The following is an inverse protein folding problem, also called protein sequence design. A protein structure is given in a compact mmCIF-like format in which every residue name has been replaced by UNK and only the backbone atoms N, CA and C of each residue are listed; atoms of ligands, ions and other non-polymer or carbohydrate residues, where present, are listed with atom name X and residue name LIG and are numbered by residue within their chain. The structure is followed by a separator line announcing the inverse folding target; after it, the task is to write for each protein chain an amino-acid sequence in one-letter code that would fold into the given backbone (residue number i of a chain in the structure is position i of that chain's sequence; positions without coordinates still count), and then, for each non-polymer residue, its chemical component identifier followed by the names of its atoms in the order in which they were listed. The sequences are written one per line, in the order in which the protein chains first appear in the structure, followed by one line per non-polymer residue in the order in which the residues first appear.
data_IF_764950564862
#
_entry.id   IF_764950564862
#
_cell.length_a   1.000
_cell.length_b   1.000
_cell.length_c   1.000
_cell.angle_alpha   90.00
_cell.angle_beta   90.00
_cell.angle_gamma   90.00
#
_symmetry.space_group_name_H-M   'P 1'
#
loop_
_entity.id
_entity.type
_entity.pdbx_description
1 polymer ?
#
# COMPACT_ATOMS: atom_id res chain seq x y z
N UNK A 1 17.70 -0.59 45.55
CA UNK A 1 17.92 -1.65 46.06
C UNK A 1 17.56 -1.16 47.35
N UNK A 2 16.66 -1.97 48.30
CA UNK A 2 16.64 -1.62 49.89
C UNK A 2 17.22 -1.69 51.03
N UNK A 3 18.43 -0.85 50.93
CA UNK A 3 19.39 -1.20 52.34
C UNK A 3 18.24 -1.10 53.56
N UNK A 4 18.17 -2.38 53.93
CA UNK A 4 17.49 -2.26 55.43
C UNK A 4 18.60 -2.02 56.88
N UNK A 5 18.57 -0.85 57.30
CA UNK A 5 19.95 -0.71 58.53
C UNK A 5 18.64 -1.08 59.51
N UNK A 6 19.32 -1.61 60.57
CA UNK A 6 18.46 -2.22 61.65
C UNK A 6 19.73 -1.42 62.85
N UNK A 7 19.23 -0.74 63.66
CA UNK A 7 19.66 -0.90 64.83
C UNK A 7 19.10 -0.68 66.08
N UNK A 8 19.68 -1.70 67.68
CA UNK A 8 18.98 -1.62 68.41
C UNK A 8 19.64 -0.26 69.46
N UNK A 9 18.88 0.39 69.76
CA UNK A 9 18.79 1.16 70.98
C UNK A 9 18.20 0.45 72.30
N UNK A 10 19.15 0.72 73.30
CA UNK A 10 18.58 0.26 74.71
C UNK A 10 18.95 1.31 75.39
N UNK A 11 17.78 1.90 76.17
CA UNK A 11 17.65 3.46 77.21
C UNK A 11 17.60 2.62 78.07
N UNK A 12 18.76 3.08 79.15
CA UNK A 12 18.56 2.85 80.39
C UNK A 12 18.49 4.09 81.62
N UNK A 13 17.11 3.78 81.93
CA UNK A 13 16.80 4.97 82.56
C UNK A 13 17.66 4.71 83.75
N UNK A 14 18.28 5.78 84.43
CA UNK A 14 18.97 6.15 85.44
C UNK A 14 18.09 6.98 86.54
N UNK A 15 17.30 6.58 87.22
CA UNK A 15 16.50 7.33 88.14
C UNK A 15 17.31 7.26 89.53
N UNK A 16 18.75 8.79 89.05
CA UNK A 16 19.06 9.26 90.09
C UNK A 16 18.78 10.82 90.52
N UNK A 17 18.30 11.36 89.35
CA UNK A 17 18.20 12.84 89.53
C UNK A 17 19.28 13.26 88.96
N UNK A 18 20.64 12.82 88.60
CA UNK A 18 21.68 13.30 87.89
C UNK A 18 21.06 13.32 85.92
N UNK A 19 21.65 14.03 85.36
CA UNK A 19 21.78 14.60 84.01
C UNK A 19 22.71 13.25 83.39
N UNK A 20 22.28 12.27 82.60
CA UNK A 20 22.93 11.29 82.02
C UNK A 20 23.62 11.75 81.07
N UNK A 21 24.35 13.02 80.81
CA UNK A 21 25.43 13.80 80.11
C UNK A 21 25.88 14.94 81.22
N UNK A 22 26.90 15.18 81.03
CA UNK A 22 27.59 15.98 82.00
C UNK A 22 27.69 17.01 80.24
N UNK A 23 27.10 18.68 80.64
CA UNK A 23 27.58 19.72 79.56
C UNK A 23 28.55 20.41 80.25
N UNK A 24 29.68 20.71 79.28
CA UNK A 24 30.93 20.99 79.90
C UNK A 24 31.59 21.78 79.10
N UNK A 25 32.53 22.66 79.32
CA UNK A 25 33.70 22.72 78.07
C UNK A 25 34.82 22.71 78.05
N UNK A 26 35.49 22.24 79.26
CA UNK A 26 36.56 21.59 79.71
C UNK A 26 36.02 19.99 79.90
N UNK A 27 36.78 18.85 79.54
CA UNK A 27 36.73 17.22 79.61
C UNK A 27 36.21 16.87 81.53
N UNK A 28 34.89 16.31 81.87
CA UNK A 28 34.79 16.18 83.01
C UNK A 28 35.64 14.97 83.45
N UNK A 29 35.57 15.22 84.90
CA UNK A 29 36.27 14.02 85.55
C UNK A 29 35.73 12.54 85.48
N UNK A 30 34.21 12.58 86.02
CA UNK A 30 33.28 11.64 85.83
C UNK A 30 33.50 10.86 84.20
N UNK A 31 34.12 9.51 84.14
CA UNK A 31 33.98 8.63 82.89
C UNK A 31 32.60 8.32 82.72
N UNK A 32 32.11 7.92 83.43
CA UNK A 32 30.45 6.79 83.67
C UNK A 32 29.82 7.75 82.85
N UNK A 33 29.86 9.07 82.49
CA UNK A 33 28.25 9.70 82.23
C UNK A 33 28.87 10.36 80.35
N UNK A 34 28.11 10.15 79.23
CA UNK A 34 28.28 10.56 77.99
C UNK A 34 29.00 12.22 78.32
N UNK A 35 29.83 12.95 77.39
CA UNK A 35 29.76 14.28 77.55
C UNK A 35 29.67 15.11 76.59
N UNK A 36 28.76 16.08 77.08
CA UNK A 36 28.45 16.94 75.78
C UNK A 36 29.65 18.51 75.92
N UNK A 37 30.39 18.07 75.10
CA UNK A 37 31.71 19.32 75.03
C UNK A 37 30.80 20.63 74.30
N UNK A 38 30.71 21.71 75.10
CA UNK A 38 30.25 22.74 74.38
C UNK A 38 30.76 24.11 73.89
N UNK A 39 32.28 22.98 73.91
CA UNK A 39 32.73 24.37 72.90
C UNK A 39 32.70 23.96 71.65
N UNK A 40 33.01 22.88 71.22
CA UNK A 40 32.71 21.81 69.88
C UNK A 40 31.80 21.48 69.49
N UNK A 41 30.46 21.06 70.50
CA UNK A 41 28.86 21.27 70.27
C UNK A 41 29.21 18.99 69.71
N UNK A 42 29.88 19.06 70.19
CA UNK A 42 29.70 17.54 70.45
C UNK A 42 29.53 16.57 71.60
N UNK A 43 29.25 15.52 70.97
CA UNK A 43 28.53 14.43 72.54
C UNK A 43 29.90 13.16 72.37
N UNK A 44 30.44 12.87 73.55
CA UNK A 44 32.15 12.39 73.83
C UNK A 44 31.41 11.05 74.66
N UNK A 45 31.85 9.96 74.62
CA UNK A 45 31.95 8.89 75.26
C UNK A 45 33.61 8.47 75.86
N UNK A 46 33.71 8.32 77.40
CA UNK A 46 34.80 7.93 77.87
C UNK A 46 35.42 6.42 77.23
N UNK A 47 36.64 5.88 76.01
CA UNK A 47 36.80 5.15 75.88
C UNK A 47 37.84 4.92 77.62
N UNK A 48 37.93 3.48 78.13
CA UNK A 48 38.27 3.32 79.36
C UNK A 48 40.05 2.69 78.31
N UNK A 49 39.86 1.74 77.42
CA UNK A 49 40.92 1.12 76.86
C UNK A 49 41.99 2.19 76.44
N UNK A 50 41.76 3.27 75.23
CA UNK A 50 42.59 4.27 75.09
C UNK A 50 42.81 5.47 75.51
N UNK A 51 41.87 5.47 77.14
CA UNK A 51 41.87 6.20 78.19
C UNK A 51 41.34 7.51 77.97
N UNK A 52 41.16 8.19 76.62
CA UNK A 52 40.56 9.32 75.94
C UNK A 52 38.60 9.56 75.85
N UNK A 53 38.38 10.64 75.64
CA UNK A 53 37.09 10.69 75.03
C UNK A 53 36.67 10.92 73.85
N UNK A 54 35.98 10.01 73.22
CA UNK A 54 35.93 9.73 71.40
C UNK A 54 34.73 10.21 70.88
N UNK A 55 34.85 11.32 69.94
CA UNK A 55 33.43 11.69 69.40
C UNK A 55 32.22 10.53 69.36
N UNK A 56 31.07 10.73 69.34
CA UNK A 56 30.13 9.79 69.11
C UNK A 56 28.70 10.13 68.52
N UNK A 57 28.74 11.12 68.06
CA UNK A 57 28.08 12.07 66.84
C UNK A 57 28.40 12.87 65.51
N UNK A 58 30.02 12.19 65.43
CA UNK A 58 30.53 12.70 63.68
C UNK A 58 29.98 11.79 62.68
N UNK A 59 29.10 12.33 61.89
CA UNK A 59 28.47 11.84 61.17
C UNK A 59 29.02 12.14 59.76
N UNK A 60 29.54 13.13 59.51
CA UNK A 60 30.63 13.34 58.22
C UNK A 60 31.03 12.76 56.80
N UNK A 61 31.59 11.60 57.56
CA UNK A 61 31.87 10.48 56.76
C UNK A 61 30.65 9.64 56.12
N UNK A 62 29.93 9.55 57.02
CA UNK A 62 28.22 8.75 56.85
C UNK A 62 27.47 9.70 55.71
N UNK A 63 27.43 10.78 55.97
CA UNK A 63 26.92 12.14 54.98
C UNK A 63 28.19 11.64 53.84
N UNK A 64 28.76 11.87 53.80
CA UNK A 64 30.17 12.26 52.45
C UNK A 64 29.62 10.54 51.92
N UNK A 65 29.99 9.45 52.39
CA UNK A 65 29.80 8.14 51.56
C UNK A 65 28.23 7.93 51.49
N UNK A 66 27.20 8.70 51.67
CA UNK A 66 25.88 8.28 51.08
C UNK A 66 25.70 8.93 49.98
N UNK A 67 26.48 11.14 50.04
CA UNK A 67 26.72 11.67 49.18
C UNK A 67 27.23 11.02 47.53
N UNK A 68 28.32 10.38 48.00
CA UNK A 68 28.96 9.57 46.80
C UNK A 68 28.16 8.55 46.60
N UNK A 69 27.21 7.50 47.11
CA UNK A 69 27.03 6.59 46.44
C UNK A 69 25.37 7.18 45.63
N UNK A 70 24.70 8.09 46.32
CA UNK A 70 23.76 9.03 45.73
C UNK A 70 24.51 9.62 44.06
N UNK A 71 25.34 9.66 44.22
CA UNK A 71 26.46 10.62 42.49
C UNK A 71 26.33 9.10 41.90
N UNK A 72 27.07 7.97 42.36
CA UNK A 72 27.51 7.07 41.73
C UNK A 72 26.09 6.58 40.80
N UNK A 73 25.19 6.57 42.19
CA UNK A 73 23.47 6.04 41.24
C UNK A 73 23.29 6.65 40.39
N UNK A 74 23.18 7.90 40.21
CA UNK A 74 22.26 8.83 39.62
C UNK A 74 23.63 9.11 38.57
N UNK A 75 24.77 8.88 38.29
CA UNK A 75 25.54 8.84 37.37
C UNK A 75 25.46 7.76 36.13
N UNK A 76 25.25 7.00 36.54
CA UNK A 76 24.69 5.29 36.10
C UNK A 76 23.46 5.70 35.42
N UNK A 77 22.61 5.91 35.85
CA UNK A 77 21.16 5.87 35.35
C UNK A 77 21.00 6.88 34.44
N UNK A 78 21.84 8.17 34.73
CA UNK A 78 21.43 8.89 33.59
C UNK A 78 22.92 8.70 32.57
N UNK A 79 23.80 7.25 32.68
CA UNK A 79 24.52 7.01 31.22
C UNK A 79 23.67 5.75 30.68
N UNK A 80 22.96 5.06 31.57
CA UNK A 80 22.63 3.89 30.76
C UNK A 80 21.43 4.49 29.90
N UNK A 81 20.51 5.95 30.47
CA UNK A 81 19.52 6.16 30.05
C UNK A 81 19.78 7.24 28.39
N UNK A 82 20.92 7.93 28.89
CA UNK A 82 21.42 8.61 27.33
C UNK A 82 21.82 7.07 26.39
N UNK A 83 22.58 6.13 26.66
CA UNK A 83 23.06 5.09 25.56
C UNK A 83 21.67 4.46 24.85
N UNK A 84 20.36 4.26 26.01
CA UNK A 84 18.66 3.81 25.33
C UNK A 84 18.35 5.02 24.34
N UNK A 85 18.67 6.18 25.05
CA UNK A 85 18.24 7.41 24.32
C UNK A 85 18.95 6.99 22.58
N UNK A 86 20.02 7.26 22.88
CA UNK A 86 21.20 6.83 21.57
C UNK A 86 20.56 6.10 20.86
N UNK A 87 20.59 4.93 21.44
CA UNK A 87 20.14 3.48 20.33
C UNK A 87 18.90 3.84 19.91
N UNK A 88 17.74 4.51 20.66
CA UNK A 88 16.55 4.67 19.60
C UNK A 88 16.26 5.70 18.76
N UNK A 89 17.28 6.35 18.85
CA UNK A 89 17.80 7.55 18.02
C UNK A 89 18.55 6.85 16.57
N UNK A 90 19.20 5.95 16.51
CA UNK A 90 19.62 5.40 15.36
C UNK A 90 18.62 4.11 15.07
N UNK A 91 17.84 3.73 15.71
CA UNK A 91 17.11 2.70 15.30
C UNK A 91 15.66 3.42 14.73
N UNK A 92 15.17 4.84 14.86
CA UNK A 92 14.57 5.49 14.11
C UNK A 92 15.37 6.11 13.30
N UNK A 93 16.72 6.41 13.19
CA UNK A 93 16.50 7.06 11.53
C UNK A 93 17.17 6.10 10.55
N UNK A 94 17.64 4.68 11.23
CA UNK A 94 17.28 3.54 10.54
C UNK A 94 16.26 3.55 9.83
N UNK A 95 14.88 3.33 10.35
CA UNK A 95 13.40 2.89 10.19
C UNK A 95 13.15 3.71 9.29
N UNK A 96 13.69 4.97 9.27
CA UNK A 96 13.42 6.65 8.82
C UNK A 96 13.80 6.26 7.11
N UNK A 97 14.68 6.42 7.71
CA UNK A 97 15.57 5.62 5.89
C UNK A 97 15.44 4.58 5.24
N UNK A 98 14.99 3.68 5.23
CA UNK A 98 14.52 2.29 4.96
C UNK A 98 13.06 3.10 4.37
N UNK A 99 12.11 3.24 5.33
CA UNK A 99 10.89 3.77 4.77
C UNK A 99 11.10 4.82 3.50
N UNK A 100 11.81 5.92 3.74
CA UNK A 100 12.14 6.93 2.37
C UNK A 100 12.54 5.98 0.98
N UNK A 101 13.18 5.14 1.57
CA UNK A 101 13.83 4.07 0.13
C UNK A 101 12.75 3.22 -0.41
N UNK A 102 11.75 2.61 0.78
CA UNK A 102 10.51 1.66 0.11
C UNK A 102 9.75 2.87 -0.58
N UNK A 103 9.19 3.82 0.20
CA UNK A 103 8.07 5.05 -0.72
C UNK A 103 8.54 5.34 -1.91
N UNK A 104 9.94 5.28 -1.97
CA UNK A 104 10.82 5.99 -3.77
C UNK A 104 10.20 4.97 -4.67
N UNK A 105 11.08 3.33 -3.97
CA UNK A 105 10.79 2.47 -4.78
C UNK A 105 9.31 2.14 -5.40
N UNK A 106 8.53 2.57 -4.20
CA UNK A 106 6.86 2.34 -5.08
C UNK A 106 6.16 3.66 -6.00
N UNK A 107 6.67 4.93 -5.34
CA UNK A 107 6.26 5.41 -6.29
C UNK A 107 7.35 5.67 -8.03
N UNK A 108 8.26 4.91 -7.63
CA UNK A 108 8.87 4.45 -9.09
C UNK A 108 7.82 3.77 -10.01
N UNK A 109 7.81 2.29 -9.35
CA UNK A 109 6.42 1.41 -9.68
C UNK A 109 5.45 1.91 -9.93
N UNK A 110 4.74 2.82 -9.13
CA UNK A 110 3.11 3.66 -9.61
C UNK A 110 3.27 4.59 -10.62
N UNK A 111 4.63 4.92 -11.10
CA UNK A 111 5.03 5.85 -12.38
C UNK A 111 5.00 4.74 -13.67
N UNK A 112 5.40 3.93 -13.31
CA UNK A 112 5.77 2.94 -14.34
C UNK A 112 4.42 2.35 -15.24
N UNK A 113 3.64 1.55 -14.14
CA UNK A 113 2.69 1.71 -13.93
C UNK A 113 1.16 2.34 -14.82
N UNK A 114 1.62 3.49 -14.36
CA UNK A 114 1.18 4.77 -14.95
C UNK A 114 1.14 4.77 -16.41
N UNK A 115 2.33 5.32 -16.62
CA UNK A 115 3.10 4.75 -17.97
C UNK A 115 2.61 3.54 -18.78
N UNK A 116 2.66 2.55 -18.77
CA UNK A 116 2.35 1.36 -18.61
C UNK A 116 0.57 0.68 -19.34
N UNK A 117 -0.70 1.40 -18.43
CA UNK A 117 -1.45 1.81 -18.54
C UNK A 117 -2.01 2.70 -20.02
N UNK A 118 -0.96 4.35 -20.06
CA UNK A 118 -1.54 4.96 -20.73
C UNK A 118 -0.98 4.45 -22.06
N UNK A 119 -0.14 3.79 -21.83
CA UNK A 119 0.73 3.12 -23.85
C UNK A 119 -0.48 2.32 -24.42
N UNK A 120 -1.61 1.20 -23.14
CA UNK A 120 -2.15 0.28 -23.44
C UNK A 120 -3.68 1.09 -24.16
N UNK A 121 -3.84 1.85 -23.14
CA UNK A 121 -5.02 2.63 -23.56
C UNK A 121 -4.92 3.42 -25.39
N UNK A 122 -3.60 4.22 -25.49
CA UNK A 122 -3.10 4.43 -26.67
C UNK A 122 -3.49 3.27 -27.62
N UNK A 123 -3.01 2.36 -27.13
CA UNK A 123 -3.02 0.95 -28.23
C UNK A 123 -4.96 0.66 -28.31
N UNK A 124 -5.33 0.79 -27.56
CA UNK A 124 -7.06 0.25 -27.51
C UNK A 124 -7.79 1.07 -28.55
N UNK A 125 -7.20 2.58 -28.45
CA UNK A 125 -8.40 3.65 -28.77
C UNK A 125 -7.64 3.36 -30.57
N UNK A 126 -5.90 3.31 -31.17
CA UNK A 126 -5.63 2.91 -32.16
C UNK A 126 -6.44 1.88 -33.04
N UNK A 127 -6.34 0.52 -31.88
CA UNK A 127 -7.12 -0.71 -32.61
C UNK A 127 -8.59 -0.13 -32.86
N UNK A 128 -9.36 0.22 -31.94
CA UNK A 128 -10.69 1.00 -32.10
C UNK A 128 -11.05 1.80 -32.89
N UNK A 129 -10.02 2.77 -33.41
CA UNK A 129 -10.20 3.55 -34.57
C UNK A 129 -10.03 2.60 -36.09
N UNK A 130 -9.14 1.82 -35.73
CA UNK A 130 -8.94 0.48 -36.89
C UNK A 130 -10.03 0.30 -37.24
N UNK A 131 -11.42 -0.24 -36.24
CA UNK A 131 -11.84 -1.49 -36.38
C UNK A 131 -13.36 -0.26 -36.82
N UNK A 132 -13.17 1.10 -36.29
CA UNK A 132 -14.40 1.99 -36.48
C UNK A 132 -14.82 2.06 -38.33
N UNK A 133 -13.15 2.09 -38.51
CA UNK A 133 -13.36 2.29 -40.90
C UNK A 133 -13.65 0.82 -40.90
N UNK A 134 -13.58 -0.24 -40.16
CA UNK A 134 -14.77 -1.03 -41.02
C UNK A 134 -15.96 -1.51 -40.91
N UNK A 135 -16.63 -2.27 -41.49
CA UNK A 135 -17.69 -1.93 -42.17
C UNK A 135 -17.81 -3.39 -40.67
N UNK A 136 -18.82 -2.86 -39.97
CA UNK A 136 -19.00 -3.82 -38.28
C UNK A 136 -19.98 -5.25 -38.88
N UNK A 137 -19.12 -6.23 -38.39
CA UNK A 137 -19.90 -7.54 -38.29
C UNK A 137 -21.54 -7.67 -38.64
N UNK A 138 -22.06 -6.74 -38.22
CA UNK A 138 -23.63 -6.46 -38.01
C UNK A 138 -23.75 -5.72 -39.83
N UNK A 139 -23.25 -4.67 -40.25
CA UNK A 139 -22.93 -3.97 -41.30
C UNK A 139 -23.24 -5.14 -42.88
N UNK A 140 -21.93 -5.66 -42.59
CA UNK A 140 -21.69 -7.04 -43.03
C UNK A 140 -22.90 -7.83 -43.27
N UNK A 141 -23.32 -8.62 -41.89
CA UNK A 141 -24.55 -9.34 -41.84
C UNK A 141 -25.80 -8.64 -42.54
N UNK A 142 -25.99 -7.30 -42.14
CA UNK A 142 -27.38 -7.04 -42.92
C UNK A 142 -27.36 -7.13 -44.53
N UNK A 143 -26.36 -7.09 -45.16
CA UNK A 143 -26.43 -7.34 -46.67
C UNK A 143 -25.56 -8.83 -47.22
N UNK A 144 -24.81 -9.32 -46.11
CA UNK A 144 -24.37 -10.52 -46.98
C UNK A 144 -24.01 -11.21 -45.65
N UNK A 145 -24.77 -12.64 -45.66
CA UNK A 145 -24.79 -14.03 -45.32
C UNK A 145 -24.39 -14.92 -45.69
N UNK A 146 -23.00 -16.09 -45.04
CA UNK A 146 -22.94 -17.10 -45.26
C UNK A 146 -23.67 -18.29 -44.48
N UNK A 147 -24.88 -18.94 -45.09
CA UNK A 147 -25.80 -19.82 -44.29
C UNK A 147 -25.92 -21.18 -45.13
N UNK A 148 -25.50 -22.41 -44.18
CA UNK A 148 -26.04 -23.65 -45.15
C UNK A 148 -24.79 -23.78 -46.44
N UNK A 149 -23.86 -23.38 -46.33
CA UNK A 149 -23.37 -22.79 -47.08
C UNK A 149 -23.38 -22.60 -48.97
N UNK A 150 -24.48 -21.34 -48.71
CA UNK A 150 -25.09 -20.48 -49.56
C UNK A 150 -24.42 -19.29 -49.09
N UNK A 151 -23.49 -18.37 -50.08
CA UNK A 151 -23.91 -16.88 -49.42
C UNK A 151 -24.90 -16.09 -50.52
N UNK A 152 -25.95 -15.28 -49.42
CA UNK A 152 -26.92 -14.97 -49.51
C UNK A 152 -26.18 -13.48 -49.37
N UNK A 153 -27.05 -12.22 -50.57
CA UNK A 153 -26.49 -11.11 -50.69
C UNK A 153 -27.82 -10.72 -50.78
N UNK A 154 -28.11 -9.52 -49.91
CA UNK A 154 -29.75 -8.63 -49.81
C UNK A 154 -30.12 -8.27 -49.01
N UNK A 155 -30.80 -7.01 -48.36
CA UNK A 155 -30.98 -6.51 -47.14
C UNK A 155 -31.46 -7.34 -46.52
N UNK A 156 -31.66 -7.31 -45.37
CA UNK A 156 -32.57 -8.38 -44.25
C UNK A 156 -33.42 -7.95 -43.67
N UNK A 157 -34.36 -6.80 -44.06
CA UNK A 157 -35.71 -6.27 -44.27
C UNK A 157 -36.30 -6.44 -46.30
N UNK A 158 -35.40 -7.09 -46.86
CA UNK A 158 -35.37 -6.91 -48.47
C UNK A 158 -36.27 -8.14 -48.82
N UNK A 159 -37.63 -8.36 -49.64
CA UNK A 159 -38.12 -9.81 -50.12
C UNK A 159 -36.99 -9.80 -50.97
N UNK A 160 -36.31 -9.03 -51.87
CA UNK A 160 -35.04 -9.75 -52.32
C UNK A 160 -33.95 -10.14 -52.18
N UNK A 161 -33.18 -10.98 -52.80
CA UNK A 161 -31.94 -11.60 -52.14
C UNK A 161 -31.38 -12.69 -53.47
N UNK A 162 -29.81 -12.16 -53.66
CA UNK A 162 -29.02 -12.94 -54.55
C UNK A 162 -28.41 -13.98 -53.43
N UNK A 163 -28.43 -15.29 -54.03
CA UNK A 163 -27.89 -16.50 -53.53
C UNK A 163 -26.61 -17.20 -54.47
N UNK A 164 -25.51 -17.17 -54.10
CA UNK A 164 -24.57 -17.84 -55.11
C UNK A 164 -24.45 -19.58 -53.79
N UNK A 165 -24.43 -20.25 -54.30
CA UNK A 165 -24.71 -21.55 -53.87
C UNK A 165 -23.49 -22.69 -54.96
N UNK A 166 -23.20 -23.90 -54.66
CA UNK A 166 -23.00 -24.63 -55.44
C UNK A 166 -23.02 -24.98 -56.24
N UNK A 167 -24.17 -24.70 -56.85
CA UNK A 167 -25.22 -25.41 -57.65
C UNK A 167 -25.62 -24.47 -59.20
N UNK A 168 -25.66 -23.10 -57.91
CA UNK A 168 -26.19 -21.56 -59.01
C UNK A 168 -25.63 -20.34 -58.53
N UNK A 169 -26.24 -19.36 -59.06
CA UNK A 169 -26.29 -17.78 -58.69
C UNK A 169 -27.53 -17.81 -58.95
N UNK A 170 -28.03 -17.23 -58.43
CA UNK A 170 -29.85 -17.24 -58.29
C UNK A 170 -30.41 -15.72 -57.53
N UNK A 171 -31.22 -15.27 -58.36
CA UNK A 171 -31.59 -13.92 -57.78
C UNK A 171 -33.43 -14.60 -57.65
N UNK A 172 -33.76 -14.53 -55.95
CA UNK A 172 -35.14 -14.56 -55.37
C UNK A 172 -35.37 -13.28 -54.82
N UNK A 173 -37.01 -12.96 -54.68
CA UNK A 173 -38.53 -12.47 -54.63
C UNK A 173 -39.03 -13.41 -53.45
N UNK A 174 -39.14 -13.44 -52.28
CA UNK A 174 -40.01 -13.95 -51.31
C UNK A 174 -39.92 -15.75 -51.75
N UNK A 175 -38.34 -15.96 -51.12
CA UNK A 175 -38.22 -16.79 -51.14
C UNK A 175 -38.06 -17.90 -53.09
N UNK A 176 -38.94 -17.23 -53.66
CA UNK A 176 -39.28 -17.72 -55.20
C UNK A 176 -37.88 -17.33 -55.93
N UNK A 177 -37.38 -18.47 -56.72
CA UNK A 177 -36.67 -18.02 -57.55
C UNK A 177 -36.97 -17.08 -58.63
N UNK A 178 -37.09 -16.14 -59.33
CA UNK A 178 -37.50 -15.52 -59.93
C UNK A 178 -36.19 -15.91 -61.79
N UNK A 179 -34.43 -16.22 -61.50
CA UNK A 179 -34.24 -16.08 -62.56
C UNK A 179 -32.98 -16.51 -61.57
N UNK A 180 -31.93 -17.25 -62.57
CA UNK A 180 -30.68 -18.27 -61.94
C UNK A 180 -29.64 -18.19 -63.17
N UNK A 181 -28.26 -18.81 -63.15
CA UNK A 181 -27.54 -18.85 -63.61
C UNK A 181 -27.25 -20.71 -63.17
N UNK A 182 -27.33 -21.42 -63.76
CA UNK A 182 -26.51 -23.17 -63.73
C UNK A 182 -26.87 -23.78 -65.06
N UNK A 183 -25.71 -24.73 -65.08
CA UNK A 183 -25.31 -26.18 -65.99
C UNK A 183 -25.03 -25.33 -67.64
N UNK A 184 -24.82 -23.75 -67.73
CA UNK A 184 -24.76 -23.02 -69.17
C UNK A 184 -25.47 -22.57 -69.21
N UNK A 185 -26.44 -22.25 -68.50
CA UNK A 185 -27.84 -21.53 -68.85
C UNK A 185 -28.53 -19.85 -67.68
N UNK A 186 -28.73 -19.74 -68.59
CA UNK A 186 -29.36 -18.69 -67.91
C UNK A 186 -30.93 -18.76 -68.19
N UNK A 187 -31.67 -18.48 -66.82
CA UNK A 187 -33.54 -19.30 -67.04
C UNK A 187 -34.17 -17.90 -66.08
N UNK A 188 -34.67 -17.48 -66.76
CA UNK A 188 -35.81 -16.18 -66.04
C UNK A 188 -37.21 -16.54 -66.24
N UNK A 189 -38.18 -15.79 -65.03
CA UNK A 189 -39.44 -16.98 -65.30
C UNK A 189 -40.16 -15.89 -65.97
N UNK A 190 -39.91 -14.58 -65.95
CA UNK A 190 -40.51 -13.90 -66.77
C UNK A 190 -39.54 -12.39 -67.00
N UNK A 191 -39.15 -11.93 -68.38
CA UNK A 191 -38.93 -10.58 -68.83
C UNK A 191 -39.63 -9.89 -68.82
N UNK A 192 -39.80 -8.10 -69.03
CA UNK A 192 -39.93 -7.17 -69.67
C UNK A 192 -38.41 -6.40 -70.44
N UNK A 193 -38.60 -6.36 -71.83
CA UNK A 193 -37.27 -6.20 -72.66
C UNK A 193 -37.42 -5.13 -73.05
N UNK A 194 -37.02 -3.91 -72.54
CA UNK A 194 -37.52 -2.48 -72.67
C UNK A 194 -36.97 -1.95 -74.33
N UNK A 195 -36.17 -3.03 -74.71
CA UNK A 195 -35.32 -2.02 -75.83
C UNK A 195 -35.15 -2.60 -76.75
N UNK A 196 -34.19 -3.84 -76.42
CA UNK A 196 -33.43 -4.53 -77.55
C UNK A 196 -33.06 -6.02 -77.11
N UNK A 197 -33.13 -7.57 -77.35
CA UNK A 197 -32.45 -8.38 -77.25
C UNK A 197 -31.93 -8.45 -78.66
N UNK A 198 -30.07 -9.28 -78.06
CA UNK A 198 -29.36 -9.48 -79.56
C UNK A 198 -29.20 -10.99 -79.04
N UNK A 199 -29.48 -12.18 -79.91
CA UNK A 199 -29.34 -13.17 -79.58
C UNK A 199 -28.79 -13.57 -81.06
N UNK A 200 -27.26 -13.65 -81.02
CA UNK A 200 -26.08 -14.05 -81.84
C UNK A 200 -26.44 -12.58 -83.13
N UNK A 201 -26.24 -13.11 -84.62
CA UNK A 201 -26.17 -12.25 -85.63
C UNK A 201 -28.23 -11.86 -85.03
N UNK A 202 -29.03 -12.47 -84.79
CA UNK A 202 -30.21 -11.66 -84.55
C UNK A 202 -30.61 -10.79 -83.71
N UNK A 203 -31.55 -10.24 -83.99
CA UNK A 203 -32.35 -8.93 -82.62
C UNK A 203 -33.45 -8.94 -82.72
N UNK A 204 -34.42 -8.29 -81.65
CA UNK A 204 -35.22 -8.43 -81.27
C UNK A 204 -35.15 -6.81 -81.12
N UNK A 205 -35.88 -5.78 -81.24
CA UNK A 205 -35.94 -4.95 -81.19
C UNK A 205 -37.50 -4.10 -81.27
N UNK A 206 -37.96 -3.25 -79.95
CA UNK A 206 -39.01 -2.24 -79.70
C UNK A 206 -38.66 -1.09 -80.46
N UNK A 207 -39.21 -0.56 -81.64
CA UNK A 207 -39.09 0.56 -82.39
C UNK A 207 -40.50 1.66 -81.78
N UNK A 208 -40.61 2.74 -81.70
CA UNK A 208 -41.73 3.29 -81.16
C UNK A 208 -42.69 3.82 -82.71
N UNK A 209 -42.38 3.69 -83.35
CA UNK A 209 -43.00 4.07 -84.61
C UNK A 209 -43.64 2.59 -85.41
N UNK A 210 -42.26 2.01 -85.54
CA UNK A 210 -42.40 0.18 -86.02
C UNK A 210 -43.04 -0.64 -85.50
N UNK A 211 -43.26 -0.46 -84.42
CA UNK A 211 -43.23 -1.68 -82.97
C UNK A 211 -42.39 -2.74 -82.98
N UNK A 212 -42.45 -3.74 -83.41
CA UNK A 212 -42.20 -5.07 -83.31
C UNK A 212 -41.05 -5.39 -84.36
N UNK A 213 -40.05 -5.09 -84.00
CA UNK A 213 -38.55 -5.60 -84.97
C UNK A 213 -38.08 -6.83 -84.64
N UNK A 214 -37.85 -7.56 -85.73
CA UNK A 214 -36.63 -8.57 -85.55
C UNK A 214 -36.22 -8.43 -87.21
N UNK A 215 -34.55 -8.66 -86.71
CA UNK A 215 -33.67 -8.42 -87.61
C UNK A 215 -32.56 -9.30 -87.71
#
# INVERSE_FOLDING_TARGET
MSVKARGSITLIRVNDGEDASIRSATAPSDTTKLWFDTTTQTLKRYDSSSGTWEIVNDYADDMNNMRQEISVEYNSAITQLKNSLTSLVEELQTTTTNNTTSINSLSSQIIQNASSIQLVTNNINSITDKLTGVATKEEISQWAKFESGVLKLGSSNSPFDVRLSNTELGFYENDKRIAYLSNQQLNISKAVVMKQINLGTFQIIYDEELGLLIL
#
